data_IF_559907822448
#
_entry.id   IF_559907822448
#
_cell.length_a   1.000
_cell.length_b   1.000
_cell.length_c   1.000
_cell.angle_alpha   90.00
_cell.angle_beta   90.00
_cell.angle_gamma   90.00
#
_symmetry.space_group_name_H-M   'P 1'
#
loop_
_entity.id
_entity.type
_entity.pdbx_description
1 polymer ?
#
# COMPACT_ATOMS: atom_id res chain seq x y z
N UNK A 1 -4.27 6.49 -5.87
CA UNK A 1 -2.91 7.17 -5.40
C UNK A 1 -2.56 6.05 -3.89
N UNK A 2 -1.55 6.03 -4.17
CA UNK A 2 -0.72 5.65 -2.38
C UNK A 2 -1.36 6.11 -1.41
N UNK A 3 -1.76 5.64 -0.51
CA UNK A 3 -2.17 5.99 1.19
C UNK A 3 -1.53 7.14 1.08
N UNK A 4 -1.88 8.13 2.02
CA UNK A 4 -1.32 9.06 2.99
C UNK A 4 -0.51 8.65 3.57
N UNK A 5 0.63 9.62 3.72
CA UNK A 5 1.98 9.81 4.11
C UNK A 5 2.82 8.91 3.67
N UNK A 6 2.64 8.00 2.39
CA UNK A 6 3.69 7.29 1.97
C UNK A 6 4.59 8.07 0.96
N UNK A 7 5.63 9.14 1.31
CA UNK A 7 6.84 10.05 0.44
C UNK A 7 7.62 8.63 0.22
N UNK A 8 8.19 7.94 0.59
CA UNK A 8 9.31 7.19 -0.20
C UNK A 8 8.99 6.95 -1.94
N UNK A 9 9.63 7.35 -2.01
CA UNK A 9 10.20 6.54 -4.32
C UNK A 9 9.36 4.68 -3.88
N UNK A 10 10.27 4.27 -3.06
CA UNK A 10 10.28 2.50 -3.08
C UNK A 10 8.95 2.21 -2.39
N UNK A 11 8.13 2.96 -1.96
CA UNK A 11 6.81 2.45 -1.38
C UNK A 11 5.43 2.90 -2.55
N UNK A 12 5.94 3.87 -3.31
CA UNK A 12 4.79 4.51 -4.73
C UNK A 12 5.08 2.94 -5.60
N UNK A 13 6.58 2.57 -6.15
CA UNK A 13 6.46 1.51 -6.83
C UNK A 13 5.73 0.23 -6.34
N UNK A 14 6.02 -0.11 -4.79
CA UNK A 14 5.14 -1.26 -4.16
C UNK A 14 3.57 -1.24 -4.29
N UNK A 15 3.39 -0.29 -4.00
CA UNK A 15 1.68 -0.03 -4.25
C UNK A 15 1.91 -0.56 -5.50
N UNK A 16 1.69 0.40 -6.80
CA UNK A 16 1.45 0.00 -8.29
C UNK A 16 1.76 -1.32 -8.53
N UNK A 17 3.41 -1.53 -7.84
CA UNK A 17 3.44 -3.47 -8.44
C UNK A 17 2.51 -4.18 -7.86
N UNK A 18 1.49 -4.44 -6.67
CA UNK A 18 0.58 -4.71 -5.74
C UNK A 18 -0.46 -4.80 -6.65
N UNK A 19 -0.61 -3.17 -6.90
CA UNK A 19 -2.32 -3.29 -7.76
C UNK A 19 -2.13 -3.32 -9.09
N UNK A 20 -1.18 -4.02 -10.01
CA UNK A 20 -1.14 -4.39 -10.88
C UNK A 20 -1.34 -5.93 -10.93
N UNK A 21 -0.24 -6.79 -10.30
CA UNK A 21 -0.64 -7.57 -9.99
C UNK A 21 -2.21 -8.27 -9.22
N UNK A 22 -3.01 -7.69 -8.41
CA UNK A 22 -3.99 -7.83 -8.04
C UNK A 22 -5.18 -8.01 -9.34
N UNK A 23 -4.93 -6.64 -10.33
CA UNK A 23 -5.55 -6.76 -11.11
C UNK A 23 -5.28 -7.52 -12.04
N UNK A 24 -4.50 -8.47 -12.71
CA UNK A 24 -3.77 -8.98 -13.70
C UNK A 24 -4.38 -10.84 -12.71
N UNK A 25 -4.68 -10.59 -11.59
CA UNK A 25 -5.24 -11.40 -10.81
C UNK A 25 -7.20 -11.96 -11.18
N UNK A 26 -7.37 -10.93 -12.08
CA UNK A 26 -9.00 -10.43 -12.14
C UNK A 26 -9.76 -9.37 -11.27
N UNK A 27 -8.77 -8.90 -10.02
CA UNK A 27 -9.35 -8.28 -9.07
C UNK A 27 -10.18 -7.14 -9.96
N UNK A 28 -11.06 -6.29 -9.65
CA UNK A 28 -11.25 -5.12 -9.45
C UNK A 28 -10.26 -4.31 -9.23
N UNK A 29 -10.77 -3.10 -9.87
CA UNK A 29 -10.00 -1.90 -9.13
C UNK A 29 -9.76 -1.13 -8.39
N UNK A 30 -10.63 -1.11 -7.68
CA UNK A 30 -11.45 -0.46 -6.03
C UNK A 30 -10.58 -1.79 -6.09
N UNK A 31 -11.00 -3.15 -5.64
CA UNK A 31 -10.55 -4.07 -4.77
C UNK A 31 -8.56 -4.38 -4.78
N UNK A 32 -8.44 -3.81 -6.11
CA UNK A 32 -6.79 -3.74 -6.35
C UNK A 32 -5.83 -2.70 -5.39
N UNK A 33 -6.61 -1.55 -6.06
CA UNK A 33 -6.32 -0.21 -4.78
C UNK A 33 -6.51 -0.55 -3.51
N UNK A 34 -7.53 -1.55 -2.63
CA UNK A 34 -7.32 -1.44 -1.37
C UNK A 34 -6.46 -2.61 -0.88
N UNK A 35 -5.89 -3.80 -1.74
CA UNK A 35 -5.08 -4.71 -0.91
C UNK A 35 -3.55 -3.99 -1.54
N UNK A 36 -3.42 -3.06 -2.29
CA UNK A 36 -2.12 -2.50 -2.61
C UNK A 36 -2.00 -1.35 -1.78
N UNK A 37 -3.21 -0.70 -0.70
CA UNK A 37 -2.92 -0.10 0.19
C UNK A 37 -2.58 -0.79 1.23
N UNK A 38 -3.44 -1.46 1.74
CA UNK A 38 -3.44 -2.35 3.12
C UNK A 38 -2.11 -3.38 3.29
N UNK A 39 -1.35 -3.74 2.24
CA UNK A 39 0.21 -4.03 2.22
C UNK A 39 1.01 -3.41 2.23
N UNK A 40 0.82 -2.12 1.67
CA UNK A 40 1.84 -1.06 2.00
C UNK A 40 1.92 -0.42 3.53
N UNK A 41 0.64 -0.57 3.51
CA UNK A 41 0.75 0.14 5.28
C UNK A 41 1.28 -1.09 6.44
N UNK A 42 0.42 -2.58 5.93
CA UNK A 42 0.89 -3.77 6.74
C UNK A 42 2.53 -3.66 6.98
N UNK A 43 3.37 -3.42 5.93
CA UNK A 43 4.80 -3.27 5.95
C UNK A 43 5.50 -1.96 6.68
N UNK A 44 4.78 -0.58 6.39
CA UNK A 44 5.01 0.57 6.93
C UNK A 44 5.09 0.60 8.51
N UNK A 45 4.28 -0.55 9.07
CA UNK A 45 3.49 -0.54 10.75
C UNK A 45 5.38 -1.34 11.26
N UNK A 46 5.04 -2.33 10.01
CA UNK A 46 6.66 -3.59 10.81
C UNK A 46 7.46 -3.34 10.74
N UNK A 47 7.84 -1.72 9.69
CA UNK A 47 8.86 -0.88 9.80
C UNK A 47 9.34 0.21 10.63
N UNK A 48 8.19 0.19 11.33
CA UNK A 48 7.99 1.55 12.51
C UNK A 48 8.21 2.57 11.88
N UNK A 49 7.59 2.41 10.43
CA UNK A 49 7.16 3.86 9.47
C UNK A 49 5.94 4.44 9.61
N UNK A 50 5.55 3.97 10.81
CA UNK A 50 3.80 4.60 10.95
C UNK A 50 4.18 5.35 11.90
N UNK A 51 4.09 6.15 12.35
CA UNK A 51 3.13 7.12 13.79
C UNK A 51 2.93 6.23 14.66
N UNK A 52 3.27 5.34 15.44
CA UNK A 52 1.37 4.75 16.47
C UNK A 52 0.77 5.95 17.16
N UNK A 53 -0.22 6.27 16.98
CA UNK A 53 -1.27 6.67 17.48
C UNK A 53 -0.87 6.17 18.94
N UNK A 54 -0.33 6.85 19.40
CA UNK A 54 -0.10 6.86 21.16
C UNK A 54 -1.20 7.69 21.64
N UNK A 55 -1.97 6.79 22.40
CA UNK A 55 -2.95 6.86 23.37
C UNK A 55 -2.34 7.80 24.54
#
# INVERSE_FOLDING_TARGET
MPPRGVKSSKRKRQYEHIKQSARARGKSPRRAKEIAARTVNKQRRKAGQTKRSGR
#
